data_IF_158181444606
#
_entry.id   IF_158181444606
#
_cell.length_a   1.000
_cell.length_b   1.000
_cell.length_c   1.000
_cell.angle_alpha   90.00
_cell.angle_beta   90.00
_cell.angle_gamma   90.00
#
_symmetry.space_group_name_H-M   'P 1'
#
loop_
_entity.id
_entity.type
_entity.pdbx_description
1 polymer ?
#
# COMPACT_ATOMS: atom_id res chain seq x y z
N UNK A 1 22.24 -30.09 14.16
CA UNK A 1 21.47 -29.47 13.53
C UNK A 1 21.58 -29.80 12.41
N UNK A 2 20.09 -30.24 11.61
CA UNK A 2 20.29 -30.51 10.37
C UNK A 2 20.47 -29.75 8.75
N UNK A 3 21.30 -30.15 8.20
CA UNK A 3 21.57 -29.58 6.65
C UNK A 3 21.01 -28.44 6.27
N UNK A 4 19.54 -28.99 6.13
CA UNK A 4 18.81 -28.10 5.47
C UNK A 4 18.48 -26.46 6.53
N UNK A 5 18.25 -26.96 7.73
CA UNK A 5 18.31 -25.72 8.58
C UNK A 5 19.62 -24.85 8.85
N UNK A 6 20.37 -25.58 8.88
CA UNK A 6 21.87 -24.81 8.70
C UNK A 6 21.68 -23.92 7.25
N UNK A 7 21.44 -24.69 5.88
CA UNK A 7 21.37 -23.68 4.72
C UNK A 7 20.43 -22.57 4.81
N UNK A 8 18.85 -23.09 5.45
CA UNK A 8 18.24 -21.47 5.80
C UNK A 8 18.98 -20.68 6.51
N UNK A 9 19.25 -21.04 7.66
CA UNK A 9 19.60 -20.03 8.70
C UNK A 9 21.03 -18.82 7.83
N UNK A 10 21.99 -19.94 7.26
CA UNK A 10 22.86 -18.93 6.20
C UNK A 10 22.45 -18.15 5.41
N UNK A 11 21.53 -18.45 4.12
CA UNK A 11 20.65 -18.04 3.81
C UNK A 11 19.97 -16.51 4.43
N UNK A 12 19.12 -16.52 4.97
CA UNK A 12 18.66 -15.66 6.06
C UNK A 12 20.08 -14.19 6.44
N UNK A 13 21.04 -14.97 6.97
CA UNK A 13 22.17 -14.17 7.58
C UNK A 13 22.68 -13.52 6.18
N UNK A 14 22.89 -14.21 5.08
CA UNK A 14 22.66 -13.50 4.00
C UNK A 14 22.10 -12.04 3.31
N UNK A 15 20.85 -12.29 3.21
CA UNK A 15 19.70 -11.55 3.04
C UNK A 15 19.90 -10.42 4.04
N UNK A 16 19.62 -10.48 5.28
CA UNK A 16 19.79 -9.56 6.37
C UNK A 16 21.18 -8.70 6.47
N UNK A 17 22.49 -9.26 6.23
CA UNK A 17 23.46 -8.40 6.03
C UNK A 17 22.76 -7.52 4.72
N UNK A 18 22.41 -7.76 3.70
CA UNK A 18 22.35 -7.46 2.24
C UNK A 18 21.58 -6.39 2.48
N UNK A 19 20.43 -6.34 3.93
CA UNK A 19 19.16 -5.88 4.02
C UNK A 19 20.11 -4.53 4.97
N UNK A 20 20.63 -5.17 6.27
CA UNK A 20 21.61 -3.94 7.27
C UNK A 20 22.48 -3.52 6.03
N UNK A 21 23.30 -3.42 5.34
CA UNK A 21 24.38 -2.67 4.30
C UNK A 21 23.36 -1.68 3.31
N UNK A 22 21.92 -1.55 3.44
CA UNK A 22 21.64 -0.64 2.53
C UNK A 22 20.70 -0.15 3.44
N UNK A 23 20.60 -0.13 3.97
CA UNK A 23 19.87 0.49 5.29
C UNK A 23 20.93 1.55 5.89
N UNK A 24 22.39 1.32 5.53
CA UNK A 24 23.30 2.08 6.14
C UNK A 24 23.13 2.41 7.92
N UNK A 25 23.23 1.18 8.40
CA UNK A 25 23.04 0.71 10.27
C UNK A 25 23.83 2.25 10.66
N UNK A 26 25.06 1.92 10.17
CA UNK A 26 26.02 2.95 10.82
C UNK A 26 25.85 4.25 10.50
N UNK A 27 24.92 4.53 9.04
CA UNK A 27 24.49 6.05 8.94
C UNK A 27 23.07 6.42 10.12
N UNK A 28 22.44 5.18 10.08
CA UNK A 28 20.87 5.53 10.97
C UNK A 28 21.45 5.61 12.41
N UNK A 29 22.35 5.04 12.86
CA UNK A 29 22.75 5.35 14.60
C UNK A 29 23.80 6.88 14.31
N UNK A 30 24.26 7.47 13.26
CA UNK A 30 24.66 9.47 13.37
C UNK A 30 23.54 9.88 13.35
N UNK A 31 22.44 9.12 12.73
CA UNK A 31 21.38 10.41 12.13
C UNK A 31 20.73 10.22 13.24
N UNK A 32 20.56 9.29 14.41
CA UNK A 32 19.74 9.00 15.72
C UNK A 32 20.49 10.18 16.67
N UNK A 33 21.41 10.02 17.05
CA UNK A 33 22.63 10.75 17.66
C UNK A 33 22.43 12.49 17.38
N UNK A 34 22.39 13.00 16.25
CA UNK A 34 21.80 14.14 15.75
C UNK A 34 20.66 14.57 15.99
N UNK A 35 19.20 14.01 15.94
CA UNK A 35 18.20 13.89 15.88
C UNK A 35 18.08 14.25 17.26
N UNK A 36 18.45 13.49 18.33
CA UNK A 36 18.73 13.48 19.51
C UNK A 36 19.58 14.72 20.32
N UNK A 37 20.47 14.78 19.60
CA UNK A 37 21.10 16.73 19.91
C UNK A 37 20.34 17.22 19.52
N UNK A 38 19.68 17.62 18.66
CA UNK A 38 18.54 18.07 18.00
C UNK A 38 17.04 18.71 19.02
N UNK A 39 16.70 17.09 19.53
CA UNK A 39 15.92 17.21 20.29
C UNK A 39 16.06 17.85 22.00
N UNK A 40 17.17 17.88 21.96
CA UNK A 40 17.14 18.70 23.54
C UNK A 40 17.86 19.69 23.80
N UNK A 41 17.58 20.19 22.17
CA UNK A 41 17.93 22.03 22.51
C UNK A 41 16.43 22.53 23.17
N UNK A 42 16.60 23.46 23.80
CA UNK A 42 15.31 24.10 24.53
C UNK A 42 14.50 25.16 23.85
N UNK A 43 15.37 25.44 22.73
CA UNK A 43 14.78 26.14 21.24
C UNK A 43 13.84 25.91 20.65
N UNK A 44 13.96 24.33 20.27
CA UNK A 44 13.22 23.80 19.35
C UNK A 44 11.83 23.70 19.68
N UNK A 45 11.41 23.51 21.21
CA UNK A 45 10.42 24.10 21.07
C UNK A 45 9.30 25.14 21.45
N UNK A 46 9.89 26.13 21.26
CA UNK A 46 9.63 27.32 20.37
C UNK A 46 8.87 27.10 19.03
N UNK A 47 9.14 26.18 18.14
CA UNK A 47 8.62 26.18 17.31
C UNK A 47 8.14 24.86 17.03
N UNK A 48 6.45 24.05 17.26
CA UNK A 48 5.99 23.15 17.36
C UNK A 48 5.73 22.26 16.36
N UNK A 49 5.65 23.03 14.94
CA UNK A 49 5.85 22.41 13.56
C UNK A 49 7.28 21.49 13.49
N UNK A 50 8.43 22.46 14.11
CA UNK A 50 9.56 21.79 14.04
C UNK A 50 10.20 20.71 14.72
N UNK A 51 9.71 20.94 16.20
CA UNK A 51 9.50 20.15 17.42
C UNK A 51 9.10 18.66 16.70
N UNK A 52 7.92 18.81 16.54
CA UNK A 52 6.92 17.37 15.68
C UNK A 52 8.01 16.68 14.68
N UNK A 53 8.25 17.49 13.55
CA UNK A 53 8.83 16.63 12.93
C UNK A 53 10.48 15.97 13.51
N UNK A 54 11.04 17.09 14.34
CA UNK A 54 12.34 16.47 14.81
C UNK A 54 12.12 14.72 15.26
N UNK A 55 10.83 15.19 16.36
CA UNK A 55 10.56 13.92 17.27
C UNK A 55 10.16 12.62 16.46
N UNK A 56 9.12 13.04 15.41
CA UNK A 56 9.03 12.21 14.46
C UNK A 56 9.68 11.57 13.74
N UNK A 57 10.61 11.91 13.23
CA UNK A 57 11.53 11.46 12.76
C UNK A 57 12.40 10.45 13.42
N UNK A 58 12.95 11.23 14.72
CA UNK A 58 13.54 10.37 15.77
C UNK A 58 13.13 9.36 16.43
N UNK A 59 11.63 9.34 16.24
CA UNK A 59 11.29 7.94 16.58
C UNK A 59 11.01 7.11 15.38
N UNK A 60 10.78 7.61 14.32
CA UNK A 60 10.60 6.68 12.93
C UNK A 60 11.90 6.04 12.88
N UNK A 61 13.25 6.99 12.73
CA UNK A 61 14.75 5.99 12.85
C UNK A 61 14.86 5.14 13.66
N UNK A 62 14.57 5.34 15.10
CA UNK A 62 14.81 4.41 16.30
C UNK A 62 14.27 3.31 15.90
N UNK A 63 12.78 3.01 15.36
CA UNK A 63 11.91 2.45 15.41
C UNK A 63 12.39 1.59 14.20
N UNK A 64 13.11 2.02 13.14
CA UNK A 64 13.77 1.18 12.38
C UNK A 64 15.15 0.35 12.48
N UNK A 65 16.02 1.18 13.30
CA UNK A 65 17.11 1.10 13.86
C UNK A 65 16.84 -0.78 14.64
N UNK A 66 15.55 -0.38 15.84
CA UNK A 66 15.46 -1.46 16.94
C UNK A 66 14.92 -2.83 16.29
N UNK A 67 13.81 -2.46 14.65
CA UNK A 67 13.55 -3.84 14.11
C UNK A 67 14.62 -4.30 13.73
N UNK A 68 15.43 -3.65 12.77
CA UNK A 68 16.90 -4.42 12.14
C UNK A 68 17.44 -5.36 13.39
N UNK A 69 18.20 -4.87 14.56
CA UNK A 69 18.79 -5.38 15.41
C UNK A 69 17.71 -6.05 16.25
N UNK A 70 16.88 -6.14 16.63
CA UNK A 70 16.18 -7.24 16.72
C UNK A 70 15.97 -8.75 16.13
N UNK A 71 15.95 -8.31 14.80
CA UNK A 71 16.02 -9.33 13.88
C UNK A 71 17.36 -10.10 13.38
N UNK A 72 18.09 -9.27 13.65
CA UNK A 72 19.78 -9.74 13.77
C UNK A 72 19.92 -10.27 15.41
N UNK A 73 19.43 -10.13 16.37
CA UNK A 73 19.11 -11.07 17.76
C UNK A 73 18.94 -12.23 17.28
N UNK A 74 17.48 -12.21 16.85
CA UNK A 74 16.67 -13.46 16.61
C UNK A 74 17.15 -14.52 15.61
N UNK A 75 17.89 -14.35 14.72
CA UNK A 75 18.93 -14.94 13.81
C UNK A 75 19.98 -15.08 14.47
N UNK A 76 20.37 -14.80 15.43
CA UNK A 76 22.05 -14.59 16.24
C UNK A 76 21.52 -16.11 17.58
N UNK A 77 20.52 -15.81 17.99
CA UNK A 77 20.10 -16.97 19.06
C UNK A 77 19.10 -17.98 18.27
N UNK A 78 19.11 -18.30 17.13
CA UNK A 78 18.67 -19.37 16.70
C UNK A 78 19.41 -20.86 16.66
N UNK A 79 20.30 -20.59 16.43
CA UNK A 79 21.34 -21.96 16.39
C UNK A 79 21.85 -22.29 17.99
N UNK A 80 21.64 -21.33 18.84
CA UNK A 80 21.90 -21.42 20.24
C UNK A 80 20.18 -22.73 20.63
N UNK A 81 18.92 -22.14 20.30
CA UNK A 81 17.87 -23.08 20.35
C UNK A 81 17.98 -24.07 20.07
N UNK A 82 18.80 -24.29 18.53
CA UNK A 82 18.63 -25.70 18.16
C UNK A 82 19.61 -26.71 19.06
N UNK A 83 20.73 -26.23 19.34
CA UNK A 83 21.78 -26.54 20.17
C UNK A 83 20.92 -27.11 21.26
N UNK A 84 20.73 -26.20 22.29
CA UNK A 84 20.01 -26.91 23.50
C UNK A 84 18.70 -28.11 23.38
N UNK A 85 17.89 -27.88 22.35
CA UNK A 85 16.96 -28.91 21.62
C UNK A 85 18.02 -30.23 21.49
N UNK A 86 19.43 -30.29 21.05
CA UNK A 86 19.96 -31.28 20.90
C UNK A 86 20.88 -31.69 22.40
N UNK A 87 20.75 -31.05 22.96
CA UNK A 87 21.62 -31.41 24.23
C UNK A 87 20.82 -31.90 25.49
N UNK A 88 19.36 -31.27 25.45
CA UNK A 88 18.43 -31.65 25.79
C UNK A 88 18.03 -33.69 26.21
N UNK A 89 18.33 -34.11 27.40
CA UNK A 89 18.00 -35.55 27.84
C UNK A 89 16.90 -36.42 27.61
N UNK A 90 15.73 -35.10 28.20
CA UNK A 90 14.04 -35.18 27.92
C UNK A 90 13.65 -35.29 26.58
N UNK A 91 13.64 -36.40 25.87
CA UNK A 91 12.79 -36.33 24.34
C UNK A 91 11.77 -35.67 24.37
N UNK A 92 10.50 -35.50 25.19
CA UNK A 92 9.40 -34.39 25.01
C UNK A 92 9.88 -33.03 25.20
N UNK A 93 10.51 -32.56 26.20
CA UNK A 93 11.32 -31.09 26.01
C UNK A 93 12.03 -30.59 25.12
N UNK A 94 13.35 -31.68 24.75
CA UNK A 94 13.93 -31.90 23.47
C UNK A 94 12.77 -31.07 21.86
N UNK A 95 11.93 -32.30 22.29
CA UNK A 95 10.80 -31.98 20.91
C UNK A 95 9.98 -30.30 21.02
N UNK A 96 10.07 -30.11 22.20
CA UNK A 96 9.08 -28.95 22.26
C UNK A 96 10.24 -27.76 21.88
N UNK A 97 11.29 -27.53 22.45
CA UNK A 97 12.61 -26.75 21.66
C UNK A 97 12.80 -26.73 20.60
N UNK A 98 13.05 -27.99 20.04
CA UNK A 98 12.86 -27.87 18.50
C UNK A 98 11.44 -27.49 17.70
N UNK A 99 10.12 -27.56 18.26
CA UNK A 99 9.26 -26.86 17.04
C UNK A 99 8.91 -25.92 17.59
N UNK A 100 9.86 -24.81 18.62
CA UNK A 100 9.81 -23.76 18.70
C UNK A 100 10.79 -23.23 18.13
N UNK A 101 11.97 -23.53 18.00
CA UNK A 101 13.05 -23.26 16.90
C UNK A 101 12.58 -22.98 15.69
N UNK A 102 11.58 -24.03 15.23
CA UNK A 102 11.02 -24.40 13.97
C UNK A 102 10.31 -23.05 13.88
N UNK A 103 9.13 -22.70 14.29
CA UNK A 103 8.71 -21.38 14.48
C UNK A 103 9.37 -20.70 14.37
N UNK A 104 9.80 -20.21 15.05
CA UNK A 104 11.22 -19.11 15.01
C UNK A 104 11.47 -18.97 13.54
N UNK A 105 12.12 -19.83 13.24
CA UNK A 105 13.06 -19.75 11.45
C UNK A 105 12.03 -19.24 10.98
N UNK A 106 10.82 -20.02 11.00
CA UNK A 106 9.63 -19.77 10.01
C UNK A 106 9.23 -18.51 10.27
N UNK A 107 9.08 -17.53 11.14
CA UNK A 107 8.86 -16.34 11.38
C UNK A 107 9.75 -15.50 11.36
N UNK A 108 11.04 -15.40 11.65
CA UNK A 108 12.09 -15.30 10.74
C UNK A 108 12.34 -14.76 9.25
N UNK A 109 12.24 -16.06 9.00
CA UNK A 109 12.15 -15.84 7.15
C UNK A 109 11.17 -14.78 6.81
N UNK A 110 9.81 -14.77 6.93
CA UNK A 110 8.57 -13.92 7.08
C UNK A 110 9.54 -12.42 7.05
N UNK A 111 9.84 -12.41 8.33
CA UNK A 111 9.97 -11.14 8.80
C UNK A 111 11.07 -10.88 7.82
N UNK A 112 11.75 -11.12 7.82
CA UNK A 112 13.52 -10.92 6.77
C UNK A 112 13.11 -10.68 5.59
N UNK A 113 12.20 -11.18 4.88
CA UNK A 113 11.63 -10.86 3.63
C UNK A 113 11.06 -9.66 3.54
N UNK A 114 9.88 -10.04 4.45
CA UNK A 114 9.17 -8.05 4.36
C UNK A 114 10.18 -7.09 4.88
N UNK A 115 11.63 -7.47 5.47
CA UNK A 115 12.74 -6.00 6.02
C UNK A 115 13.36 -5.96 4.08
N UNK A 116 13.53 -7.01 3.85
CA UNK A 116 14.29 -7.10 1.86
C UNK A 116 13.37 -5.86 1.69
N UNK A 117 12.40 -6.57 1.22
CA UNK A 117 11.16 -5.65 0.22
C UNK A 117 11.10 -4.35 0.91
N UNK A 118 11.15 -4.01 1.95
CA UNK A 118 10.98 -2.49 2.54
C UNK A 118 12.66 -2.21 2.15
N UNK A 119 13.43 -2.26 2.30
CA UNK A 119 14.73 -2.08 1.35
C UNK A 119 14.18 -1.37 -0.05
N UNK A 120 13.84 -2.26 -0.65
CA UNK A 120 13.81 -1.94 -2.12
C UNK A 120 12.56 -0.82 -2.35
N UNK A 121 11.34 -0.27 -0.91
CA UNK A 121 10.97 0.85 -1.24
C UNK A 121 11.56 2.17 -1.10
N UNK A 122 12.42 2.57 -1.96
CA UNK A 122 13.56 3.63 -1.81
C UNK A 122 13.11 5.20 -2.93
N UNK A 123 11.65 5.12 -3.12
CA UNK A 123 11.39 6.19 -3.84
C UNK A 123 10.89 7.56 -3.09
N UNK A 124 11.10 8.21 -3.36
CA UNK A 124 10.65 9.96 -2.49
C UNK A 124 9.14 9.95 -1.91
N UNK A 125 8.67 9.00 -2.46
CA UNK A 125 6.72 8.97 -1.50
C UNK A 125 6.80 7.60 -0.98
N UNK A 126 7.46 6.64 -1.26
CA UNK A 126 7.03 5.04 -0.45
C UNK A 126 6.75 5.00 0.89
N UNK A 127 7.58 6.02 1.38
CA UNK A 127 6.97 6.37 2.75
C UNK A 127 6.02 6.61 3.07
N UNK A 128 5.42 7.22 2.42
CA UNK A 128 4.02 8.09 2.42
C UNK A 128 2.38 6.87 3.02
N UNK A 129 1.47 7.43 3.44
CA UNK A 129 0.19 6.71 3.46
C UNK A 129 -0.28 6.56 1.94
N UNK A 130 -0.89 5.35 1.78
CA UNK A 130 -1.51 5.72 0.48
C UNK A 130 -3.03 6.07 0.26
N UNK A 131 -3.06 7.09 -0.84
CA UNK A 131 -4.83 7.08 -1.31
C UNK A 131 -5.10 6.51 -2.74
N UNK A 132 -6.15 5.83 -2.17
CA UNK A 132 -6.68 4.19 -3.15
C UNK A 132 -7.91 4.93 -3.99
N UNK A 133 -7.94 4.91 -5.02
CA UNK A 133 -8.72 5.20 -5.96
C UNK A 133 -9.42 3.64 -6.82
N UNK A 134 -10.25 3.48 -6.78
CA UNK A 134 -11.22 2.62 -7.68
C UNK A 134 -12.08 2.77 -8.29
N UNK A 135 -12.15 2.65 -9.28
CA UNK A 135 -13.43 2.57 -10.70
C UNK A 135 -13.76 1.96 -11.38
N UNK A 136 -15.24 1.50 -11.65
CA UNK A 136 -15.64 0.82 -12.60
C UNK A 136 -14.92 0.74 -13.77
N UNK A 137 -14.57 -0.63 -14.98
CA UNK A 137 -14.36 -0.12 -16.01
C UNK A 137 -15.33 -0.78 -16.92
N UNK A 138 -15.24 -1.09 -18.02
CA UNK A 138 -15.85 -2.17 -19.32
C UNK A 138 -16.56 -3.80 -18.19
N UNK A 139 -18.15 -3.49 -18.42
CA UNK A 139 -18.59 -5.19 -18.22
C UNK A 139 -20.01 -4.82 -17.20
N UNK A 140 -20.55 -3.50 -17.28
CA UNK A 140 -22.20 -2.74 -16.78
C UNK A 140 -22.31 -3.03 -15.25
N UNK A 141 -23.02 -3.49 -14.85
CA UNK A 141 -23.43 -4.02 -13.48
C UNK A 141 -22.18 -5.09 -12.77
N UNK A 142 -21.97 -6.36 -13.85
CA UNK A 142 -20.76 -6.87 -12.79
C UNK A 142 -19.20 -6.03 -12.71
N UNK A 143 -19.18 -4.52 -13.34
CA UNK A 143 -18.04 -4.44 -13.69
C UNK A 143 -18.37 -3.61 -12.22
N UNK A 144 -19.62 -3.07 -11.89
CA UNK A 144 -19.59 -2.11 -10.82
C UNK A 144 -19.70 -3.02 -9.26
N UNK A 145 -19.72 -3.98 -9.53
CA UNK A 145 -19.92 -5.33 -8.39
C UNK A 145 -18.10 -5.76 -7.87
N UNK A 146 -17.74 -5.39 -9.42
CA UNK A 146 -16.09 -6.16 -9.15
C UNK A 146 -15.50 -4.49 -8.47
N UNK A 147 -15.60 -3.59 -8.82
CA UNK A 147 -15.09 -2.58 -8.20
C UNK A 147 -15.36 -2.63 -6.78
N UNK A 148 -16.73 -2.56 -5.85
CA UNK A 148 -16.88 -2.97 -4.91
C UNK A 148 -16.12 -3.79 -3.99
N UNK A 149 -15.64 -5.08 -5.03
CA UNK A 149 -15.14 -6.46 -4.51
C UNK A 149 -13.78 -6.32 -3.81
N UNK A 150 -13.19 -5.37 -5.16
CA UNK A 150 -11.51 -4.91 -5.12
C UNK A 150 -11.89 -3.70 -3.73
N UNK A 151 -12.54 -2.66 -3.68
CA UNK A 151 -12.30 -2.12 -2.86
C UNK A 151 -12.98 -2.86 -0.81
N UNK A 152 -13.40 -4.07 -0.96
CA UNK A 152 -13.64 -4.86 0.05
C UNK A 152 -12.17 -5.75 0.24
N UNK A 153 -11.22 -5.61 -0.68
CA UNK A 153 -10.22 -6.94 -0.64
C UNK A 153 -8.87 -6.18 0.08
N UNK A 154 -8.74 -4.47 -0.61
CA UNK A 154 -7.52 -3.94 0.09
C UNK A 154 -8.09 -3.49 1.51
N UNK A 155 -9.53 -3.33 1.72
CA UNK A 155 -9.93 -2.68 3.10
C UNK A 155 -9.62 -4.04 3.76
N UNK A 156 -9.86 -5.40 3.64
CA UNK A 156 -9.45 -6.36 4.59
C UNK A 156 -7.83 -6.65 4.54
N UNK A 157 -7.26 -6.42 3.50
CA UNK A 157 -5.66 -6.41 3.71
C UNK A 157 -5.16 -5.58 4.96
N UNK A 158 -6.05 -4.47 4.95
CA UNK A 158 -5.29 -3.29 5.20
C UNK A 158 -5.48 -3.46 7.21
N UNK A 159 -6.55 -4.61 6.95
CA UNK A 159 -7.68 -4.81 8.50
C UNK A 159 -6.69 -5.75 9.22
N UNK A 160 -6.27 -6.89 8.18
CA UNK A 160 -5.54 -7.95 8.47
C UNK A 160 -3.75 -7.34 9.01
N UNK A 161 -3.46 -6.32 8.32
CA UNK A 161 -1.92 -5.63 8.84
C UNK A 161 -2.19 -4.29 9.73
N UNK A 162 -3.53 -4.72 10.60
CA UNK A 162 -3.93 -3.33 11.75
C UNK A 162 -3.82 -1.86 10.91
N UNK A 163 -3.70 -2.01 10.19
CA UNK A 163 -3.87 -0.31 9.12
C UNK A 163 -4.90 0.35 9.55
N UNK A 164 -4.92 1.42 9.88
CA UNK A 164 -6.31 2.29 9.96
C UNK A 164 -6.80 2.66 8.42
N UNK A 165 -8.07 2.71 8.13
CA UNK A 165 -8.26 2.75 6.48
C UNK A 165 -9.56 4.52 7.29
N UNK A 166 -9.42 4.92 5.93
CA UNK A 166 -10.35 6.37 6.28
C UNK A 166 -11.25 6.56 4.62
N UNK A 167 -12.50 6.29 4.36
CA UNK A 167 -13.10 6.07 3.23
C UNK A 167 -13.79 7.31 3.08
N UNK A 168 -13.18 8.07 1.59
CA UNK A 168 -13.12 9.64 1.86
C UNK A 168 -14.61 9.65 0.99
N UNK A 169 -15.07 9.03 -0.21
CA UNK A 169 -15.93 8.70 -1.17
C UNK A 169 -16.44 7.75 -1.37
N UNK A 170 -18.04 6.85 -1.85
CA UNK A 170 -18.22 6.52 -2.17
C UNK A 170 -19.53 6.92 -3.55
N UNK A 171 -19.26 6.48 -4.82
CA UNK A 171 -20.51 6.56 -5.52
C UNK A 171 -20.58 5.29 -6.12
N UNK A 172 -22.32 4.81 -5.45
CA UNK A 172 -22.92 3.47 -5.91
C UNK A 172 -22.80 3.71 -7.60
N UNK A 173 -23.72 2.16 -7.74
CA UNK A 173 -24.40 2.07 -8.88
C UNK A 173 -25.55 1.85 -8.84
N UNK A 174 -26.34 1.71 -9.86
CA UNK A 174 -27.75 1.67 -9.37
C UNK A 174 -28.72 0.74 -9.30
N UNK A 175 -27.75 -0.61 -9.21
CA UNK A 175 -28.31 -1.64 -9.56
C UNK A 175 -27.22 -2.61 -8.28
N UNK A 176 -26.10 -2.87 -8.80
CA UNK A 176 -25.31 -2.82 -7.59
C UNK A 176 -23.75 -2.57 -7.44
N UNK A 177 -23.35 -2.38 -6.56
CA UNK A 177 -21.40 -2.45 -7.25
C UNK A 177 -21.35 -0.78 -6.39
N UNK A 178 -19.99 -0.22 -6.88
CA UNK A 178 -19.52 0.85 -6.97
C UNK A 178 -19.34 1.58 -8.12
N UNK A 179 -19.96 2.59 -8.79
CA UNK A 179 -18.84 3.53 -10.11
C UNK A 179 -17.67 4.15 -9.48
N UNK A 180 -17.29 4.04 -8.27
CA UNK A 180 -15.98 4.79 -7.85
C UNK A 180 -16.03 4.69 -6.36
N UNK A 181 -14.82 4.31 -5.67
CA UNK A 181 -14.56 3.94 -4.18
C UNK A 181 -13.06 5.19 -4.31
N UNK A 182 -13.01 5.98 -3.13
CA UNK A 182 -11.55 6.20 -2.62
C UNK A 182 -11.37 6.68 -1.13
N UNK A 183 -10.55 5.87 -0.81
CA UNK A 183 -9.98 5.47 0.77
C UNK A 183 -8.27 5.86 1.03
N UNK A 184 -8.08 6.17 2.33
CA UNK A 184 -6.92 6.08 2.70
C UNK A 184 -6.43 4.99 3.43
N UNK A 185 -5.20 4.61 2.83
CA UNK A 185 -4.70 3.80 4.27
C UNK A 185 -3.68 4.54 4.97
N UNK A 186 -4.05 4.67 6.44
CA UNK A 186 -2.76 5.15 7.33
C UNK A 186 -1.42 4.60 7.90
N UNK A 187 -0.63 3.94 7.21
CA UNK A 187 0.35 3.49 7.52
C UNK A 187 1.75 4.00 6.74
N UNK A 188 2.91 3.58 7.77
CA UNK A 188 3.98 3.61 6.90
C UNK A 188 4.33 2.85 5.67
N UNK A 189 4.62 3.46 4.38
CA UNK A 189 5.16 2.57 3.26
C UNK A 189 3.85 2.15 2.88
N UNK A 190 2.71 2.82 3.25
CA UNK A 190 1.49 2.15 2.30
C UNK A 190 1.34 2.73 0.87
N UNK A 191 2.04 3.75 0.34
CA UNK A 191 2.27 4.07 -0.98
C UNK A 191 3.23 3.41 -2.00
N UNK A 192 4.30 3.20 -0.97
CA UNK A 192 5.27 2.40 -1.82
C UNK A 192 4.60 0.59 -2.25
N UNK A 193 4.31 0.62 -0.64
CA UNK A 193 3.57 -1.33 -1.34
C UNK A 193 2.55 -1.34 -2.32
N UNK A 194 1.57 -0.23 -2.00
CA UNK A 194 -0.17 0.08 -2.79
C UNK A 194 0.17 -0.16 -3.97
N UNK A 195 1.36 0.76 -4.50
CA UNK A 195 1.19 1.97 -5.91
C UNK A 195 2.11 0.28 -7.03
N UNK A 196 2.47 -0.71 -7.12
CA UNK A 196 2.21 -1.74 -7.67
C UNK A 196 0.97 -2.64 -7.87
N UNK A 197 0.22 -1.92 -7.01
CA UNK A 197 -1.67 -2.52 -7.69
C UNK A 197 -1.93 -1.56 -8.47
N UNK A 198 -1.16 -0.43 -8.79
CA UNK A 198 -2.03 0.40 -10.07
C UNK A 198 -2.06 0.22 -11.44
N UNK A 199 -3.51 -0.21 -11.77
CA UNK A 199 -3.82 -0.44 -12.95
C UNK A 199 -4.99 -1.01 -13.25
N UNK A 200 -5.09 -1.88 -14.34
CA UNK A 200 -6.48 -2.45 -14.53
C UNK A 200 -6.32 -3.87 -14.25
N UNK A 201 -7.30 -4.01 -13.51
CA UNK A 201 -7.25 -5.42 -12.75
C UNK A 201 -9.30 -6.53 -13.46
N UNK A 202 -8.92 -7.66 -13.91
CA UNK A 202 -9.73 -8.27 -15.03
C UNK A 202 -10.46 -9.75 -13.78
N UNK A 203 -11.48 -9.53 -13.73
CA UNK A 203 -12.42 -10.62 -13.33
C UNK A 203 -12.98 -11.16 -14.37
N UNK A 204 -12.85 -12.71 -14.31
CA UNK A 204 -14.05 -13.50 -15.01
C UNK A 204 -14.45 -14.60 -14.24
N UNK A 205 -15.96 -14.54 -14.18
CA UNK A 205 -16.90 -15.24 -13.54
C UNK A 205 -18.15 -15.71 -14.09
N UNK A 206 -19.04 -16.30 -13.30
CA UNK A 206 -20.50 -16.50 -14.18
C UNK A 206 -20.81 -15.28 -13.73
N UNK A 207 -21.96 -15.08 -14.51
CA UNK A 207 -22.30 -13.35 -13.60
C UNK A 207 -23.33 -13.48 -12.45
N UNK A 208 -23.62 -13.06 -11.36
CA UNK A 208 -24.77 -13.12 -10.79
C UNK A 208 -25.71 -12.72 -11.72
N UNK A 209 -25.71 -11.47 -12.00
CA UNK A 209 -26.86 -10.87 -12.79
C UNK A 209 -27.32 -11.20 -13.80
N UNK A 210 -26.56 -12.41 -14.55
CA UNK A 210 -27.04 -12.93 -16.08
C UNK A 210 -27.88 -14.24 -15.48
N UNK A 211 -28.93 -13.75 -15.91
CA UNK A 211 -29.95 -14.98 -16.17
C UNK A 211 -29.61 -16.35 -16.69
N UNK A 212 -29.17 -16.31 -17.68
CA UNK A 212 -28.03 -17.40 -18.48
C UNK A 212 -27.52 -18.07 -17.67
N UNK A 213 -26.72 -17.50 -16.68
CA UNK A 213 -25.27 -18.06 -16.06
C UNK A 213 -23.91 -17.99 -17.09
N UNK A 214 -24.30 -17.11 -17.97
CA UNK A 214 -23.09 -17.13 -18.63
C UNK A 214 -21.69 -16.29 -17.85
N UNK A 215 -20.67 -16.77 -18.47
CA UNK A 215 -19.39 -16.23 -17.82
C UNK A 215 -19.38 -14.91 -18.32
N UNK A 216 -19.53 -13.70 -17.85
CA UNK A 216 -18.96 -12.78 -18.42
C UNK A 216 -17.36 -12.26 -17.99
N UNK A 217 -17.05 -11.23 -18.63
CA UNK A 217 -15.55 -10.59 -18.29
C UNK A 217 -15.87 -8.98 -17.83
N UNK A 218 -15.02 -8.52 -16.65
CA UNK A 218 -15.31 -7.32 -16.23
C UNK A 218 -13.78 -6.35 -15.81
N UNK A 219 -13.98 -5.44 -15.84
CA UNK A 219 -12.86 -4.55 -16.07
C UNK A 219 -13.34 -3.50 -14.30
N UNK A 220 -12.17 -3.22 -13.53
CA UNK A 220 -11.86 -1.89 -12.57
C UNK A 220 -10.59 -1.66 -12.97
N UNK A 221 -9.85 -0.35 -12.66
CA UNK A 221 -8.80 0.47 -12.29
C UNK A 221 -8.77 0.89 -11.01
N UNK A 222 -7.88 0.29 -10.81
CA UNK A 222 -7.30 0.88 -9.48
C UNK A 222 -5.93 2.18 -9.20
N UNK A 223 -5.98 3.14 -9.17
CA UNK A 223 -5.43 4.27 -8.78
C UNK A 223 -4.33 4.27 -7.95
N UNK A 224 -3.26 4.53 -7.58
CA UNK A 224 -2.73 4.73 -6.12
C UNK A 224 -2.13 5.66 -6.29
N UNK A 225 -1.91 6.53 -4.69
CA UNK A 225 -1.70 8.01 -5.02
C UNK A 225 -0.62 8.07 -3.71
N UNK A 226 0.64 8.77 -3.03
CA UNK A 226 0.53 8.92 -1.91
C UNK A 226 -0.29 10.05 -1.90
N UNK A 227 -0.37 10.33 -0.18
CA UNK A 227 -1.17 11.52 1.06
C UNK A 227 0.27 11.96 1.03
N UNK A 228 -0.07 13.64 0.62
CA UNK A 228 0.97 14.12 0.58
C UNK A 228 0.41 15.20 1.89
N UNK A 229 1.26 15.27 3.21
CA UNK A 229 1.37 16.72 3.95
C UNK A 229 1.79 18.23 3.61
N UNK A 230 1.39 18.67 4.12
CA UNK A 230 1.52 20.27 3.42
C UNK A 230 2.79 20.70 3.21
N UNK A 231 4.00 20.14 3.67
CA UNK A 231 5.29 20.28 3.58
C UNK A 231 5.78 19.53 2.19
N UNK A 232 5.12 18.78 1.89
CA UNK A 232 5.83 18.55 0.02
C UNK A 232 5.00 19.33 -0.99
N UNK A 233 4.72 20.51 -0.44
CA UNK A 233 3.70 21.44 -1.75
C UNK A 233 3.81 21.68 -2.81
N UNK A 234 2.95 21.54 -3.28
CA UNK A 234 2.51 22.40 -4.75
C UNK A 234 1.59 23.20 -3.89
N UNK A 235 2.41 24.11 -3.85
CA UNK A 235 1.11 26.05 -4.12
C UNK A 235 -0.01 26.22 -5.07
N UNK A 236 -0.76 25.58 -4.56
CA UNK A 236 -2.56 25.60 -5.24
C UNK A 236 -2.96 27.28 -4.60
N UNK A 237 -2.80 28.10 -5.73
CA UNK A 237 -3.67 29.31 -5.41
C UNK A 237 -5.30 29.39 -5.32
N UNK A 238 -5.52 29.91 -4.41
CA UNK A 238 -6.40 29.66 -4.17
C UNK A 238 -8.08 30.03 -5.32
N UNK A 239 -7.16 30.95 -6.14
CA UNK A 239 -7.59 31.31 -7.38
C UNK A 239 -7.89 30.36 -8.91
N UNK A 240 -7.06 29.68 -8.43
CA UNK A 240 -6.86 27.93 -9.63
C UNK A 240 -8.21 27.09 -8.85
N UNK A 241 -8.47 27.27 -7.78
CA UNK A 241 -9.59 26.08 -7.14
C UNK A 241 -10.94 26.71 -7.44
N UNK A 242 -12.27 26.50 -8.33
CA UNK A 242 -13.31 26.26 -8.03
C UNK A 242 -13.79 25.74 -7.12
N UNK A 243 -14.90 26.07 -6.10
CA UNK A 243 -15.05 25.47 -4.91
C UNK A 243 -17.41 25.09 -5.62
N UNK A 244 -17.61 24.45 -5.66
CA UNK A 244 -18.87 23.81 -5.71
C UNK A 244 -19.73 23.09 -4.69
N UNK A 245 -20.72 23.82 -4.41
CA UNK A 245 -21.30 22.80 -2.99
C UNK A 245 -22.22 22.10 -3.39
N UNK A 246 -22.76 21.09 -3.36
CA UNK A 246 -23.77 20.26 -3.65
C UNK A 246 -24.04 19.27 -2.43
N UNK A 247 -25.86 18.75 -2.72
CA UNK A 247 -26.10 17.64 -1.84
C UNK A 247 -25.35 16.46 -2.14
N UNK A 248 -25.13 16.06 -0.83
CA UNK A 248 -24.54 14.35 -1.02
C UNK A 248 -25.77 13.26 -0.96
N UNK A 249 -26.11 12.80 -2.52
CA UNK A 249 -26.47 11.48 -2.58
C UNK A 249 -25.88 10.12 -2.39
N UNK A 250 -26.40 9.64 -1.39
CA UNK A 250 -26.49 8.07 -1.02
C UNK A 250 -28.21 7.43 0.07
N UNK A 251 -27.50 5.91 -0.32
CA UNK A 251 -28.70 5.66 0.80
C UNK A 251 -28.54 5.87 1.90
N UNK A 252 -29.45 6.62 2.63
CA UNK A 252 -29.53 7.30 3.94
C UNK A 252 -30.58 8.47 4.59
N UNK A 253 -31.15 8.07 5.54
CA UNK A 253 -31.93 9.04 5.82
C UNK A 253 -32.18 10.46 6.04
N UNK A 254 -33.31 11.08 6.09
CA UNK A 254 -33.80 12.61 6.23
C UNK A 254 -32.78 13.35 6.41
N UNK A 255 -31.85 13.08 7.13
CA UNK A 255 -30.36 14.54 7.32
C UNK A 255 -29.28 14.15 6.09
N UNK A 256 -29.45 13.15 5.63
CA UNK A 256 -28.20 13.07 4.21
C UNK A 256 -28.76 13.92 3.13
N UNK A 257 -29.98 13.76 2.75
CA UNK A 257 -30.93 14.88 1.60
C UNK A 257 -31.31 16.33 2.13
N UNK A 258 -30.88 16.66 3.10
CA UNK A 258 -31.11 18.17 3.91
C UNK A 258 -30.11 19.31 3.51
N UNK A 259 -29.02 18.97 4.17
CA UNK A 259 -27.27 19.08 4.12
C UNK A 259 -26.46 19.73 2.69
N UNK A 260 -26.16 20.74 2.06
CA UNK A 260 -25.05 20.69 1.23
C UNK A 260 -23.80 20.70 1.68
N UNK A 261 -23.33 19.77 2.42
CA UNK A 261 -22.29 18.78 2.64
C UNK A 261 -21.26 18.37 1.89
N UNK A 262 -21.87 17.94 0.55
CA UNK A 262 -21.25 17.85 -0.48
C UNK A 262 -20.05 18.88 -1.10
N UNK A 263 -19.14 18.54 -1.38
CA UNK A 263 -17.62 19.81 -2.12
C UNK A 263 -17.54 18.81 -3.16
N UNK A 264 -17.36 19.87 -4.23
CA UNK A 264 -16.60 19.25 -5.55
C UNK A 264 -15.65 20.48 -5.47
N UNK A 265 -14.76 20.05 -5.92
CA UNK A 265 -13.38 20.73 -6.33
C UNK A 265 -12.92 20.49 -7.69
N UNK A 266 -12.89 21.96 -8.54
CA UNK A 266 -12.37 21.49 -9.93
C UNK A 266 -10.99 22.77 -10.00
N UNK A 267 -9.61 22.59 -10.55
CA UNK A 267 -8.69 22.71 -10.31
C UNK A 267 -8.77 23.16 -11.82
N UNK A 268 -8.77 24.69 -12.16
CA UNK A 268 -9.23 24.97 -13.22
C UNK A 268 -7.86 24.91 -14.34
N UNK A 269 -6.82 25.05 -13.92
CA UNK A 269 -5.62 25.31 -15.38
C UNK A 269 -5.38 23.68 -15.56
N UNK A 270 -5.83 22.88 -15.07
CA UNK A 270 -5.66 20.83 -15.11
C UNK A 270 -7.04 20.57 -15.59
N UNK A 271 -8.23 20.78 -14.88
CA UNK A 271 -9.25 20.13 -15.36
C UNK A 271 -9.77 19.26 -14.17
N UNK A 272 -9.16 18.85 -13.29
CA UNK A 272 -9.21 18.09 -12.56
C UNK A 272 -9.81 18.05 -11.17
N UNK A 273 -11.05 17.03 -11.35
CA UNK A 273 -12.45 17.78 -10.38
C UNK A 273 -12.07 16.34 -9.36
N UNK A 274 -12.29 16.90 -8.08
CA UNK A 274 -12.57 15.80 -6.83
C UNK A 274 -13.32 16.25 -6.24
N UNK A 275 -14.18 15.03 -5.90
CA UNK A 275 -15.75 15.27 -5.01
C UNK A 275 -15.24 14.74 -3.52
N UNK A 276 -15.78 15.12 -2.58
CA UNK A 276 -16.20 14.85 -1.16
C UNK A 276 -17.25 15.01 -0.53
N UNK A 277 -18.13 13.66 0.08
CA UNK A 277 -19.15 13.65 0.85
C UNK A 277 -19.17 12.80 2.01
N UNK A 278 -18.37 12.74 2.36
CA UNK A 278 -17.97 11.53 3.91
C UNK A 278 -18.64 12.44 4.80
N UNK A 279 -17.88 13.79 5.11
CA UNK A 279 -18.42 13.94 6.30
C UNK A 279 -19.01 14.96 6.52
N UNK A 280 -20.19 15.15 7.72
CA UNK A 280 -21.28 16.21 7.90
C UNK A 280 -20.72 17.85 8.11
N UNK A 281 -19.84 17.91 7.89
CA UNK A 281 -18.99 19.25 7.86
C UNK A 281 -18.33 19.56 6.44
N UNK A 282 -18.72 20.66 5.86
CA UNK A 282 -18.74 21.04 4.28
C UNK A 282 -17.38 21.40 4.45
N UNK A 283 -16.73 22.30 5.65
CA UNK A 283 -15.14 22.37 5.28
C UNK A 283 -14.60 21.16 5.83
N UNK A 284 -14.67 19.98 6.51
CA UNK A 284 -13.66 19.02 6.57
C UNK A 284 -13.45 18.14 5.04
N UNK A 285 -15.13 18.02 4.22
CA UNK A 285 -15.21 17.88 3.15
C UNK A 285 -14.21 18.17 2.59
N UNK A 286 -14.11 20.19 2.03
CA UNK A 286 -13.26 20.89 1.85
C UNK A 286 -11.90 20.42 1.82
N UNK A 287 -11.66 20.20 2.98
CA UNK A 287 -10.09 19.86 3.57
C UNK A 287 -9.65 18.38 2.99
N UNK A 288 -10.21 17.71 2.72
CA UNK A 288 -10.08 16.22 2.23
C UNK A 288 -9.79 16.34 0.97
N UNK A 289 -11.28 17.09 0.31
CA UNK A 289 -10.84 17.10 -1.15
C UNK A 289 -10.07 18.29 -1.56
N UNK A 290 -9.25 18.86 -0.50
CA UNK A 290 -7.83 19.44 -0.94
C UNK A 290 -6.99 18.72 -1.33
N UNK A 291 -6.97 17.90 -0.34
CA UNK A 291 -5.55 16.58 -0.02
C UNK A 291 -5.73 16.19 -0.98
N UNK A 292 -6.82 15.44 -1.40
CA UNK A 292 -6.96 14.18 -2.61
C UNK A 292 -6.29 15.27 -3.82
N UNK A 293 -6.95 16.32 -4.20
CA UNK A 293 -6.18 17.39 -5.14
C UNK A 293 -5.15 17.71 -4.87
N UNK A 294 -4.27 17.89 -4.22
CA UNK A 294 -2.78 18.29 -4.12
C UNK A 294 -2.08 16.44 -4.21
N UNK A 295 -2.76 15.73 -3.71
CA UNK A 295 -1.90 14.64 -4.36
C UNK A 295 -2.20 13.90 -6.00
N UNK A 296 -3.46 14.60 -6.50
CA UNK A 296 -3.69 14.62 -8.24
C UNK A 296 -2.81 15.47 -8.94
N UNK A 297 -2.30 16.00 -8.59
CA UNK A 297 -1.52 17.46 -9.31
C UNK A 297 -0.17 16.85 -9.05
N UNK A 298 0.47 16.33 -7.94
CA UNK A 298 1.79 15.90 -7.38
C UNK A 298 1.85 14.80 -8.77
N UNK A 299 1.02 13.88 -9.13
CA UNK A 299 1.13 12.58 -9.46
C UNK A 299 1.28 13.14 -11.14
N UNK A 300 0.36 13.87 -11.38
CA UNK A 300 0.13 14.87 -12.59
C UNK A 300 1.86 15.45 -13.30
N UNK A 301 1.92 16.37 -12.34
CA UNK A 301 3.51 16.56 -12.72
C UNK A 301 4.53 15.59 -12.63
N UNK A 302 4.43 14.28 -12.43
CA UNK A 302 5.58 13.34 -12.24
C UNK A 302 5.16 12.78 -13.09
N UNK A 303 4.05 12.64 -13.75
CA UNK A 303 3.72 11.75 -15.02
C UNK A 303 4.31 12.73 -16.47
N UNK A 304 4.10 13.93 -16.27
CA UNK A 304 4.98 14.68 -17.43
C UNK A 304 6.35 14.93 -17.14
N UNK A 305 7.41 14.48 -15.71
CA UNK A 305 8.36 14.30 -15.66
C UNK A 305 8.98 12.80 -15.86
N UNK A 306 7.98 12.02 -16.21
CA UNK A 306 8.39 10.56 -16.42
C UNK A 306 8.13 10.71 -18.18
N UNK A 307 6.97 12.21 -18.44
CA UNK A 307 6.73 11.43 -20.29
C UNK A 307 8.02 12.41 -20.99
N UNK A 308 8.23 13.22 -19.97
CA UNK A 308 9.39 13.67 -20.78
C UNK A 308 10.81 12.80 -20.82
N UNK A 309 10.99 12.11 -20.27
CA UNK A 309 12.25 11.40 -19.74
C UNK A 309 12.02 10.25 -20.57
N UNK A 310 10.69 9.63 -20.91
CA UNK A 310 10.56 8.49 -21.56
C UNK A 310 10.30 9.12 -23.02
N UNK A 311 9.70 10.47 -23.46
CA UNK A 311 10.43 10.70 -24.70
C UNK A 311 11.92 11.37 -25.32
N UNK A 312 12.82 11.11 -24.15
CA UNK A 312 14.28 11.04 -24.45
C UNK A 312 14.82 9.68 -24.84
N UNK A 313 14.12 9.02 -24.27
CA UNK A 313 14.18 7.00 -24.49
C UNK A 313 13.73 6.82 -25.22
N UNK A 314 12.72 7.34 -26.33
CA UNK A 314 12.31 6.69 -27.57
C UNK A 314 11.78 5.62 -27.79
N UNK A 315 10.40 5.76 -27.84
CA UNK A 315 9.09 4.81 -28.51
C UNK A 315 8.99 3.24 -27.55
N UNK A 316 8.39 3.46 -26.57
CA UNK A 316 7.57 1.87 -25.82
C UNK A 316 6.44 3.12 -25.26
N UNK A 317 5.41 2.12 -26.51
CA UNK A 317 4.00 2.90 -26.36
C UNK A 317 3.19 2.08 -25.06
N UNK A 318 2.72 2.88 -24.64
CA UNK A 318 1.81 2.98 -23.68
C UNK A 318 0.22 2.40 -24.73
N UNK A 319 -0.06 1.19 -24.67
CA UNK A 319 -1.80 0.56 -25.23
C UNK A 319 -2.39 0.56 -24.17
N UNK A 320 -3.42 0.63 -24.57
CA UNK A 320 -4.91 0.57 -23.92
C UNK A 320 -5.42 -0.97 -23.84
N UNK A 321 -4.61 -1.79 -23.24
CA UNK A 321 -4.39 -3.11 -23.12
C UNK A 321 -3.58 -4.05 -21.73
N UNK A 322 -2.51 -3.05 -21.06
CA UNK A 322 -2.12 -4.11 -20.02
C UNK A 322 -2.93 -3.67 -19.05
N UNK A 323 -3.42 -5.19 -19.52
CA UNK A 323 -4.27 -6.03 -17.94
C UNK A 323 -3.01 -6.26 -16.59
N UNK A 324 -3.07 -5.17 -15.62
CA UNK A 324 -1.78 -6.00 -14.17
C UNK A 324 -2.13 -6.86 -13.93
N UNK A 325 -3.60 -7.54 -13.75
CA UNK A 325 -3.68 -8.64 -12.89
C UNK A 325 -5.43 -9.67 -13.31
N UNK A 326 -5.07 -11.02 -13.52
CA UNK A 326 -6.17 -11.73 -13.75
C UNK A 326 -7.00 -12.47 -12.69
N UNK A 327 -7.93 -12.40 -12.42
CA UNK A 327 -9.01 -12.92 -11.63
C UNK A 327 -9.73 -13.53 -12.23
N UNK A 328 -9.85 -15.36 -11.99
CA UNK A 328 -10.02 -15.97 -12.70
C UNK A 328 -10.80 -17.23 -11.63
N UNK A 329 -12.43 -17.30 -11.73
CA UNK A 329 -13.37 -17.76 -10.58
C UNK A 329 -13.79 -19.01 -11.37
N UNK A 330 -14.16 -19.03 -12.49
CA UNK A 330 -14.62 -19.99 -13.58
C UNK A 330 -13.93 -19.78 -14.77
N UNK A 331 -13.78 -20.95 -15.63
CA UNK A 331 -13.58 -22.45 -15.63
C UNK A 331 -12.84 -23.07 -14.18
N UNK A 332 -11.66 -22.58 -13.77
CA UNK A 332 -10.66 -22.72 -13.08
C UNK A 332 -10.68 -21.84 -12.05
N UNK A 333 -10.24 -22.26 -11.21
CA UNK A 333 -10.02 -21.07 -9.89
C UNK A 333 -8.19 -20.67 -9.79
N UNK A 334 -7.67 -18.76 -10.28
CA UNK A 334 -6.41 -18.44 -10.34
C UNK A 334 -6.70 -17.31 -10.27
N UNK A 335 -5.43 -16.43 -9.54
CA UNK A 335 -5.55 -15.08 -9.46
C UNK A 335 -3.96 -15.24 -10.03
N UNK A 336 -3.54 -14.41 -11.34
CA UNK A 336 -2.46 -14.16 -11.51
C UNK A 336 -1.86 -12.80 -11.92
N UNK A 337 -0.59 -12.15 -11.19
CA UNK A 337 -0.33 -10.63 -12.39
C UNK A 337 0.23 -11.03 -13.39
N UNK A 338 -0.02 -10.58 -14.43
CA UNK A 338 1.10 -10.45 -15.96
C UNK A 338 2.06 -10.11 -16.28
N UNK A 339 2.38 -8.98 -14.68
CA UNK A 339 3.81 -8.19 -15.19
C UNK A 339 4.86 -9.20 -14.51
N UNK A 340 4.75 -9.42 -13.31
CA UNK A 340 5.62 -10.41 -12.41
C UNK A 340 5.46 -12.22 -12.60
N UNK A 341 4.19 -13.00 -13.18
CA UNK A 341 4.01 -13.92 -13.63
C UNK A 341 3.42 -15.03 -12.19
N UNK A 342 3.76 -14.14 -11.11
CA UNK A 342 3.21 -14.71 -9.49
C UNK A 342 1.34 -14.89 -9.73
N UNK A 343 1.21 -16.24 -9.46
CA UNK A 343 -0.12 -16.94 -9.01
C UNK A 343 -0.27 -17.65 -7.82
N UNK A 344 -1.64 -17.59 -7.78
CA UNK A 344 -2.64 -18.05 -6.81
C UNK A 344 -3.63 -19.19 -7.15
N UNK A 345 -3.47 -20.42 -6.38
CA UNK A 345 -4.76 -20.97 -7.36
C UNK A 345 -6.06 -20.56 -6.01
N UNK A 346 -6.05 -19.97 -5.23
CA UNK A 346 -7.14 -19.60 -4.24
C UNK A 346 -7.52 -18.08 -4.15
N UNK A 347 -8.31 -17.87 -5.68
CA UNK A 347 -8.88 -16.53 -5.49
C UNK A 347 -9.89 -16.06 -4.32
N UNK A 348 -10.24 -16.91 -3.11
CA UNK A 348 -11.19 -16.62 -2.42
C UNK A 348 -10.52 -16.14 -1.09
N UNK A 349 -9.11 -16.57 -0.48
CA UNK A 349 -8.47 -16.26 0.02
C UNK A 349 -7.80 -14.78 -0.62
N UNK A 350 -7.50 -14.46 -1.93
CA UNK A 350 -6.44 -12.94 -2.86
C UNK A 350 -7.83 -12.27 -2.10
N UNK A 351 -8.98 -12.32 -2.44
CA UNK A 351 -10.29 -11.37 -1.95
C UNK A 351 -10.75 -11.15 -0.85
N UNK A 352 -10.39 -11.94 0.17
CA UNK A 352 -10.19 -11.83 1.41
C UNK A 352 -9.14 -11.16 2.12
N UNK A 353 -8.53 -10.17 1.60
CA UNK A 353 -7.29 -9.68 1.86
C UNK A 353 -5.63 -10.38 1.78
N UNK A 354 -5.35 -11.87 1.44
CA UNK A 354 -4.40 -12.21 1.07
C UNK A 354 -3.32 -12.08 -0.33
N UNK A 355 -2.88 -10.86 -0.54
CA UNK A 355 -2.66 -10.12 -1.25
C UNK A 355 -1.13 -10.13 -1.31
N UNK A 356 -0.05 -10.12 -0.09
CA UNK A 356 1.22 -9.90 0.32
C UNK A 356 1.82 -10.34 -0.95
N UNK A 357 2.15 -11.48 -1.21
CA UNK A 357 2.97 -12.49 -2.50
C UNK A 357 2.78 -11.36 -3.66
N UNK A 358 1.53 -10.95 -3.90
CA UNK A 358 1.62 -10.39 -5.16
C UNK A 358 2.53 -8.96 -5.05
N UNK A 359 2.04 -7.99 -3.89
CA UNK A 359 3.07 -7.08 -3.68
C UNK A 359 4.00 -7.15 -3.57
N UNK A 360 4.70 -7.93 -3.35
CA UNK A 360 6.15 -8.01 -2.97
C UNK A 360 6.80 -8.31 -3.65
N UNK A 361 6.01 -9.68 -5.03
CA UNK A 361 6.72 -9.56 -6.19
C UNK A 361 6.27 -8.49 -7.20
N UNK A 362 5.27 -7.72 -7.09
CA UNK A 362 4.71 -6.29 -7.71
C UNK A 362 6.55 -5.13 -7.42
N UNK A 363 6.49 -5.48 -6.27
CA UNK A 363 7.76 -4.06 -5.61
C UNK A 363 9.20 -5.02 -6.29
N UNK A 364 9.69 -6.21 -6.31
CA UNK A 364 10.56 -6.63 -7.05
C UNK A 364 10.92 -6.45 -8.37
N UNK A 365 9.53 -6.11 -9.37
CA UNK A 365 9.31 -6.32 -10.45
C UNK A 365 9.69 -5.05 -10.84
N UNK A 366 9.17 -3.95 -9.84
CA UNK A 366 9.49 -2.38 -9.79
C UNK A 366 11.30 -1.97 -10.03
N UNK A 367 11.62 -2.64 -9.12
CA UNK A 367 12.86 -2.16 -8.81
C UNK A 367 13.78 -2.39 -9.96
N UNK A 368 13.69 -4.10 -10.54
CA UNK A 368 14.20 -4.42 -11.61
C UNK A 368 14.26 -3.90 -12.47
N UNK A 369 12.84 -3.11 -13.36
CA UNK A 369 12.90 -2.74 -14.37
C UNK A 369 13.44 -0.82 -14.00
N UNK A 370 13.72 -0.18 -12.97
CA UNK A 370 14.00 0.97 -12.95
C UNK A 370 15.96 0.64 -12.56
N UNK A 371 16.36 -0.29 -12.78
CA UNK A 371 17.77 -0.67 -12.64
C UNK A 371 18.58 -0.92 -14.47
N UNK A 372 17.40 -1.61 -15.19
CA UNK A 372 17.49 -1.23 -17.09
C UNK A 372 17.38 -0.09 -17.74
#
# INVERSE_FOLDING_TARGET
MEPDRQADIAALDSTLTTVERVLDVDGLRSRIEKLEHEASDPKLWDDQARAQRVTSELSHTQGELRRIQDLRRRLDDLPVLYELAADEEDGAEAASILAEADAELKALHADIEAAEVRTLLSGEYDEREALVTIRSGAGGVDAADWAEMLMRMYIRWAEQHKYPVEVFDTSYAEEAGIKSATFAVHAPFAYGTLSVEQGTHRLVRISPFDNQSRRQTSFAEVEVLPVVETTDHIDIPEGDVRVDVYRSSGPGGQSVNTTDSAVRLTHIPTGIVVTCQNEKSQLQNKVSAMRVLQAKLLERKRSEERAELDALKGEGGSSWGNQMRSYVLHPYQMVKDLRTEYEVGNPAAVLDGDIDGFLEAGIRWRNRKDDD
#
